data_IF_649670958967
#
_entry.id   IF_649670958967
#
_cell.length_a   1.000
_cell.length_b   1.000
_cell.length_c   1.000
_cell.angle_alpha   90.00
_cell.angle_beta   90.00
_cell.angle_gamma   90.00
#
_symmetry.space_group_name_H-M   'P 1'
#
loop_
_entity.id
_entity.type
_entity.pdbx_description
1 polymer ?
#
# COMPACT_ATOMS: atom_id res chain seq x y z
N UNK A 1 -24.64 -27.00 13.29
CA UNK A 1 -24.88 -27.99 12.26
C UNK A 1 -25.98 -28.40 11.37
N UNK A 2 -26.20 -28.43 10.49
CA UNK A 2 -27.70 -28.46 9.74
C UNK A 2 -28.35 -28.90 10.47
N UNK A 3 -27.94 -30.61 10.90
CA UNK A 3 -29.02 -31.23 11.97
C UNK A 3 -29.62 -30.63 13.42
N UNK A 4 -29.13 -29.31 13.32
CA UNK A 4 -29.67 -28.57 14.95
C UNK A 4 -31.33 -28.08 14.28
N UNK A 5 -31.90 -27.27 15.62
CA UNK A 5 -32.79 -26.77 15.26
C UNK A 5 -33.09 -25.65 14.11
N UNK A 6 -33.76 -25.25 13.62
CA UNK A 6 -33.61 -23.81 12.67
C UNK A 6 -33.60 -22.69 13.62
N UNK A 7 -34.21 -22.45 14.45
CA UNK A 7 -33.60 -21.55 15.64
C UNK A 7 -31.83 -21.18 16.38
N UNK A 8 -31.32 -22.35 16.08
CA UNK A 8 -29.80 -22.78 16.34
C UNK A 8 -29.45 -22.14 15.33
N UNK A 9 -29.47 -22.67 14.33
CA UNK A 9 -28.80 -22.45 12.68
C UNK A 9 -29.27 -20.71 12.19
N UNK A 10 -30.05 -20.12 12.82
CA UNK A 10 -30.37 -18.45 12.39
C UNK A 10 -29.21 -18.13 13.78
N UNK A 11 -29.42 -18.12 14.73
CA UNK A 11 -28.96 -17.91 15.55
C UNK A 11 -27.19 -17.78 15.40
N UNK A 12 -26.67 -18.72 14.74
CA UNK A 12 -25.31 -19.30 14.60
C UNK A 12 -24.76 -18.60 13.33
N UNK A 13 -23.17 -17.70 13.97
CA UNK A 13 -22.97 -17.54 12.86
C UNK A 13 -22.34 -18.03 11.12
N UNK A 14 -21.78 -18.99 11.92
CA UNK A 14 -21.74 -20.29 10.77
C UNK A 14 -22.48 -21.35 11.29
N UNK A 15 -23.46 -22.43 9.78
CA UNK A 15 -24.09 -23.62 9.51
C UNK A 15 -23.07 -24.81 9.19
N UNK A 16 -22.71 -25.30 9.62
CA UNK A 16 -21.91 -26.83 9.00
C UNK A 16 -23.28 -27.26 8.30
N UNK A 17 -22.99 -27.88 6.78
CA UNK A 17 -24.37 -28.07 6.01
C UNK A 17 -24.09 -29.11 5.97
N UNK A 18 -22.87 -30.11 6.05
CA UNK A 18 -22.86 -31.22 6.13
C UNK A 18 -22.88 -32.20 7.29
N UNK A 19 -23.07 -30.89 8.60
CA UNK A 19 -23.02 -31.80 10.28
C UNK A 19 -21.46 -32.28 11.11
N UNK A 20 -20.45 -32.08 9.85
CA UNK A 20 -19.08 -32.73 9.74
C UNK A 20 -18.63 -31.89 10.79
N UNK A 21 -18.04 -32.41 12.09
CA UNK A 21 -17.02 -30.79 13.01
C UNK A 21 -15.76 -31.14 12.63
N UNK A 22 -15.12 -32.00 11.83
CA UNK A 22 -13.99 -32.48 11.26
C UNK A 22 -13.39 -31.62 10.31
N UNK A 23 -14.48 -30.50 9.34
CA UNK A 23 -13.98 -29.76 8.42
C UNK A 23 -13.69 -28.47 9.01
N UNK A 24 -13.38 -28.21 10.49
CA UNK A 24 -13.28 -26.91 10.95
C UNK A 24 -12.04 -26.09 11.30
N UNK A 25 -11.01 -27.46 11.06
CA UNK A 25 -9.68 -26.85 11.31
C UNK A 25 -9.19 -26.39 9.61
N UNK A 26 -9.92 -26.75 8.58
CA UNK A 26 -9.91 -26.63 7.25
C UNK A 26 -10.84 -25.28 7.11
N UNK A 27 -11.97 -24.47 7.78
CA UNK A 27 -12.40 -23.64 7.85
C UNK A 27 -11.80 -22.23 8.42
N UNK A 28 -10.89 -22.62 9.79
CA UNK A 28 -10.03 -22.03 10.17
C UNK A 28 -8.97 -21.46 9.38
N UNK A 29 -8.27 -22.23 8.69
CA UNK A 29 -7.03 -22.09 7.89
C UNK A 29 -7.76 -21.20 6.65
N UNK A 30 -9.08 -21.71 6.22
CA UNK A 30 -9.59 -20.62 4.97
C UNK A 30 -10.06 -19.48 4.94
N UNK A 31 -10.68 -18.96 6.62
CA UNK A 31 -10.43 -17.95 7.15
C UNK A 31 -9.39 -17.03 7.21
N UNK A 32 -7.84 -17.31 7.90
CA UNK A 32 -6.66 -17.06 8.53
C UNK A 32 -6.47 -16.56 6.99
N UNK A 33 -6.85 -17.48 5.71
CA UNK A 33 -5.85 -17.00 4.17
C UNK A 33 -7.02 -15.64 3.64
N UNK A 34 -8.08 -15.53 3.75
CA UNK A 34 -8.61 -14.93 3.47
C UNK A 34 -8.50 -13.63 3.94
N UNK A 35 -8.49 -13.38 5.64
CA UNK A 35 -8.16 -12.34 6.39
C UNK A 35 -6.68 -11.75 5.82
N UNK A 36 -5.77 -12.42 5.76
CA UNK A 36 -4.58 -11.82 5.48
C UNK A 36 -4.20 -11.99 4.52
N UNK A 37 -4.93 -11.76 3.35
CA UNK A 37 -4.88 -10.95 1.96
C UNK A 37 -5.79 -9.85 2.19
N UNK A 38 -6.83 -9.93 2.38
CA UNK A 38 -7.64 -8.72 2.56
C UNK A 38 -6.91 -7.69 3.37
N UNK A 39 -6.04 -8.10 4.27
CA UNK A 39 -5.44 -7.47 4.80
C UNK A 39 -4.11 -6.36 4.17
N UNK A 40 -3.76 -7.84 3.22
CA UNK A 40 -2.62 -7.06 2.25
C UNK A 40 -2.98 -5.70 1.54
N UNK A 41 -3.90 -6.22 0.87
CA UNK A 41 -4.67 -5.58 -0.32
C UNK A 41 -5.41 -3.99 0.86
N UNK A 42 -5.44 -4.26 1.30
CA UNK A 42 -6.27 -2.94 2.37
C UNK A 42 -5.53 -2.19 2.62
N UNK A 43 -4.12 -2.16 2.89
CA UNK A 43 -2.95 -1.60 3.06
C UNK A 43 -1.74 -1.21 1.72
N UNK A 44 -2.74 -1.98 0.91
CA UNK A 44 -1.64 -1.08 0.02
C UNK A 44 -2.71 0.08 -0.80
N UNK A 45 -4.38 0.01 -0.89
CA UNK A 45 -5.22 0.49 -1.08
C UNK A 45 -5.10 2.08 -0.20
N UNK A 46 -5.50 1.98 1.10
CA UNK A 46 -4.54 3.10 2.29
C UNK A 46 -4.09 3.67 2.01
N UNK A 47 -2.72 3.27 1.30
CA UNK A 47 -1.60 3.95 0.88
C UNK A 47 -2.05 5.33 0.34
N UNK A 48 -2.74 4.70 -0.69
CA UNK A 48 -3.11 5.65 -1.78
C UNK A 48 -3.99 6.53 -1.76
N UNK A 49 -5.32 5.79 -0.57
CA UNK A 49 -5.94 7.25 0.15
C UNK A 49 -5.55 7.99 0.72
N UNK A 50 -4.78 7.87 1.54
CA UNK A 50 -4.04 8.74 2.78
C UNK A 50 -2.99 9.50 1.68
N UNK A 51 -2.57 9.36 0.81
CA UNK A 51 -1.46 9.61 0.32
C UNK A 51 -2.52 11.06 -1.10
N UNK A 52 -3.45 10.66 -1.84
CA UNK A 52 -3.94 11.30 -2.62
C UNK A 52 -5.21 12.77 -1.45
N UNK A 53 -5.58 12.26 -0.41
CA UNK A 53 -6.17 13.17 0.67
C UNK A 53 -5.25 14.06 1.20
N UNK A 54 -3.62 13.81 1.77
CA UNK A 54 -2.59 14.44 2.09
C UNK A 54 -2.28 15.45 0.71
N UNK A 55 -2.28 14.84 -0.67
CA UNK A 55 -1.65 15.85 -1.70
C UNK A 55 -2.37 16.58 -1.55
N UNK A 56 -4.06 16.52 -1.83
CA UNK A 56 -5.18 17.37 -1.96
C UNK A 56 -5.24 18.14 -0.84
N UNK A 57 -5.25 18.28 -0.11
CA UNK A 57 -5.19 19.14 1.27
C UNK A 57 -4.06 20.29 1.16
N UNK A 58 -2.51 19.52 0.75
CA UNK A 58 -1.40 20.32 0.39
C UNK A 58 -1.75 21.52 -0.66
N UNK A 59 -1.99 20.84 -1.61
CA UNK A 59 -2.28 21.29 -3.10
C UNK A 59 -3.69 22.77 -2.92
N UNK A 60 -4.33 22.72 -2.05
CA UNK A 60 -5.12 23.63 -1.31
C UNK A 60 -4.71 24.60 -0.26
N UNK A 61 -3.69 24.02 0.70
CA UNK A 61 -2.87 25.27 1.68
C UNK A 61 -1.76 25.86 0.43
N UNK A 62 -1.70 25.23 -0.21
CA UNK A 62 -0.17 26.22 -1.01
C UNK A 62 -0.96 26.59 -2.70
N UNK A 63 -1.64 26.99 -2.53
CA UNK A 63 -2.09 26.69 -4.05
C UNK A 63 -1.65 26.45 -4.56
N UNK A 64 -1.63 25.08 -4.80
CA UNK A 64 -1.20 24.75 -6.47
C UNK A 64 -1.79 23.64 -6.76
N UNK A 65 -1.59 23.87 -8.31
CA UNK A 65 -2.69 22.95 -9.19
C UNK A 65 -2.16 20.65 -8.37
N UNK A 66 -3.13 20.47 -8.43
CA UNK A 66 -2.99 19.11 -8.60
C UNK A 66 -1.88 18.13 -9.09
N UNK A 67 -1.06 17.61 -8.48
CA UNK A 67 -0.02 17.79 -9.53
C UNK A 67 0.01 16.26 -10.22
N UNK A 68 -0.72 15.35 -10.42
CA UNK A 68 -1.12 14.15 -11.00
C UNK A 68 -2.19 14.43 -11.74
N UNK A 69 -1.81 14.02 -13.03
CA UNK A 69 -3.59 13.62 -13.91
C UNK A 69 -3.75 12.25 -13.48
N UNK A 70 -5.26 11.93 -13.49
CA UNK A 70 -6.35 10.61 -13.57
C UNK A 70 -5.39 9.54 -14.02
N UNK A 71 -5.18 9.33 -15.21
CA UNK A 71 -4.41 8.36 -16.22
C UNK A 71 -3.12 7.40 -15.53
N UNK A 72 -2.35 8.77 -14.69
CA UNK A 72 -1.41 8.45 -14.55
C UNK A 72 -1.35 7.90 -12.91
N UNK A 73 -2.28 8.34 -12.10
CA UNK A 73 -2.95 7.66 -10.98
C UNK A 73 -3.28 6.60 -11.44
N UNK A 74 -4.32 5.77 -12.40
CA UNK A 74 -4.60 4.65 -12.26
C UNK A 74 -2.72 3.68 -13.26
N UNK A 75 -2.34 4.21 -14.14
CA UNK A 75 -1.16 3.22 -14.42
C UNK A 75 -0.37 3.00 -13.11
N UNK A 76 0.08 3.80 -11.85
CA UNK A 76 0.69 3.45 -10.53
C UNK A 76 -0.40 2.60 -9.99
N UNK A 77 -1.62 2.77 -10.01
CA UNK A 77 -2.20 2.18 -9.19
C UNK A 77 -2.79 0.32 -9.63
N UNK A 78 -2.62 0.14 -10.99
CA UNK A 78 -2.89 -0.98 -11.68
C UNK A 78 -1.25 -1.78 -11.27
N UNK A 79 -0.51 -1.26 -11.47
CA UNK A 79 1.02 -2.04 -10.93
C UNK A 79 1.37 -2.09 -9.63
N UNK A 80 1.03 -1.07 -8.82
CA UNK A 80 1.69 -1.44 -7.44
C UNK A 80 0.51 -1.93 -6.08
N UNK A 81 -0.86 -1.92 -7.06
CA UNK A 81 -2.23 -1.76 -5.99
C UNK A 81 -2.58 -3.09 -6.36
N UNK A 82 -3.52 -3.08 -8.14
CA UNK A 82 -4.39 -3.97 -8.18
C UNK A 82 -3.93 -5.13 -8.48
N UNK A 83 -2.91 -5.41 -9.72
CA UNK A 83 -2.24 -6.71 -10.38
C UNK A 83 -1.38 -7.68 -8.95
N UNK A 84 -0.62 -6.52 -8.27
CA UNK A 84 0.06 -7.74 -7.44
C UNK A 84 -0.99 -7.92 -6.10
N UNK A 85 -1.80 -7.26 -5.83
CA UNK A 85 -3.19 -7.69 -4.60
C UNK A 85 -3.40 -8.91 -5.27
N UNK A 86 -4.55 -8.89 -6.83
CA UNK A 86 -4.99 -10.06 -7.33
C UNK A 86 -4.10 -11.66 -7.55
N UNK A 87 -2.44 -11.11 -7.94
CA UNK A 87 -1.44 -12.55 -7.75
C UNK A 87 -1.49 -13.26 -6.52
N UNK A 88 -1.05 -12.07 -5.44
CA UNK A 88 -0.83 -12.60 -3.97
C UNK A 88 -2.09 -12.90 -3.17
N UNK A 89 -3.16 -12.38 -3.76
CA UNK A 89 -4.48 -13.53 -3.24
C UNK A 89 -4.93 -14.63 -3.39
N UNK A 90 -4.12 -15.13 -4.69
CA UNK A 90 -4.22 -16.65 -5.43
C UNK A 90 -3.00 -17.13 -4.06
N UNK A 91 -2.11 -16.70 -3.26
CA UNK A 91 -1.39 -17.36 -2.65
C UNK A 91 -1.64 -18.17 -1.48
N UNK A 92 -1.53 -18.74 -0.62
CA UNK A 92 -2.06 -19.28 0.40
C UNK A 92 -1.80 -18.82 1.10
N UNK A 93 -1.77 -17.75 2.42
CA UNK A 93 -1.14 -17.47 3.32
C UNK A 93 -1.92 -17.87 4.61
N UNK A 94 -1.49 -18.65 5.54
CA UNK A 94 -2.26 -19.69 6.49
C UNK A 94 -1.79 -19.30 8.04
N UNK A 95 -0.59 -18.11 8.02
CA UNK A 95 -0.38 -16.97 9.50
C UNK A 95 -1.23 -16.90 10.45
N UNK A 96 -1.08 -16.95 11.51
CA UNK A 96 -1.88 -16.81 12.88
C UNK A 96 -2.23 -15.29 12.50
N UNK A 97 -3.39 -14.84 12.63
CA UNK A 97 -3.76 -12.99 12.32
C UNK A 97 -3.25 -12.97 14.07
N UNK A 98 -2.26 -11.67 14.17
CA UNK A 98 -2.33 -11.31 15.32
C UNK A 98 -2.83 -9.96 15.36
N UNK A 99 -3.42 -9.02 16.58
CA UNK A 99 -3.96 -7.80 16.61
C UNK A 99 -5.09 -7.24 16.09
N UNK A 100 -5.28 -5.99 15.95
CA UNK A 100 -6.29 -5.64 15.67
C UNK A 100 -6.20 -5.14 13.94
N UNK A 101 -7.38 -6.07 13.08
CA UNK A 101 -7.19 -5.57 11.78
C UNK A 101 -6.71 -3.88 11.16
N UNK A 102 -7.62 -3.13 11.56
CA UNK A 102 -7.46 -1.23 11.21
C UNK A 102 -6.50 -1.17 11.42
N UNK A 103 -5.81 -1.40 12.48
CA UNK A 103 -4.61 -1.19 13.00
C UNK A 103 -3.41 -1.29 12.52
N UNK A 104 -3.54 -2.87 12.34
CA UNK A 104 -2.57 -3.01 11.42
C UNK A 104 -2.24 -2.73 10.15
N UNK A 105 -3.66 -2.73 9.32
CA UNK A 105 -3.82 -1.66 7.99
C UNK A 105 -3.32 -0.32 8.14
N UNK A 106 -3.59 0.36 8.80
CA UNK A 106 -3.20 2.14 9.41
C UNK A 106 -1.54 1.93 9.49
N UNK A 107 -0.95 1.10 10.24
CA UNK A 107 0.00 1.48 10.83
C UNK A 107 1.16 0.46 9.78
N UNK A 108 0.61 0.08 8.83
CA UNK A 108 1.15 -0.21 7.31
C UNK A 108 1.43 0.32 6.58
N UNK A 109 0.31 1.39 6.02
CA UNK A 109 -0.06 2.51 5.12
C UNK A 109 0.74 3.17 5.83
N UNK A 110 0.61 4.07 6.68
CA UNK A 110 0.86 4.71 7.16
C UNK A 110 2.31 5.79 6.82
N UNK A 111 3.13 5.32 7.26
CA UNK A 111 5.14 5.52 6.65
C UNK A 111 5.14 5.60 5.55
N UNK A 112 4.44 5.17 4.39
CA UNK A 112 4.50 5.06 3.10
C UNK A 112 3.94 5.92 2.54
N UNK A 113 2.43 6.44 2.90
CA UNK A 113 1.77 7.54 2.38
C UNK A 113 2.10 8.95 2.97
N UNK A 114 2.78 9.16 3.69
CA UNK A 114 3.34 10.06 4.59
C UNK A 114 4.62 10.67 3.96
N UNK A 115 5.73 9.06 3.09
CA UNK A 115 6.70 8.95 2.79
C UNK A 115 6.44 9.72 1.12
N UNK A 116 5.34 9.60 0.77
CA UNK A 116 5.21 9.72 -0.82
C UNK A 116 4.78 11.36 -0.76
N UNK A 117 3.34 11.85 0.37
CA UNK A 117 3.22 13.03 0.57
C UNK A 117 4.16 14.21 0.73
N UNK A 118 5.18 13.54 1.68
CA UNK A 118 6.77 14.65 1.56
C UNK A 118 7.45 14.55 0.27
N UNK A 119 7.51 13.35 -0.52
CA UNK A 119 8.40 13.34 -1.02
C UNK A 119 7.98 14.22 -2.66
N UNK A 120 6.58 13.66 -2.92
CA UNK A 120 5.50 14.58 -3.81
C UNK A 120 5.64 15.97 -4.12
N UNK A 121 5.61 16.50 -2.76
CA UNK A 121 5.30 17.89 -2.22
C UNK A 121 6.42 18.52 -2.06
N UNK A 122 7.59 17.84 -1.78
CA UNK A 122 8.87 18.63 -1.76
C UNK A 122 9.01 18.33 -3.09
N UNK A 123 9.46 17.75 -3.82
CA UNK A 123 9.11 18.10 -5.49
C UNK A 123 8.70 19.04 -6.40
N UNK A 124 7.30 19.52 -6.31
CA UNK A 124 6.15 20.16 -6.50
C UNK A 124 6.96 21.40 -6.13
N UNK A 125 7.08 21.60 -4.62
CA UNK A 125 7.96 22.89 -4.07
C UNK A 125 9.19 23.27 -5.14
N UNK A 126 10.21 22.09 -4.66
CA UNK A 126 11.39 22.81 -5.44
C UNK A 126 11.18 22.96 -7.12
N UNK A 127 10.46 22.18 -7.79
CA UNK A 127 10.25 22.04 -9.01
C UNK A 127 9.77 23.36 -9.21
N UNK A 128 8.72 24.02 -9.38
CA UNK A 128 8.71 25.06 -9.08
C UNK A 128 9.38 26.36 -8.85
N UNK A 129 9.56 26.31 -8.15
CA UNK A 129 11.27 27.47 -7.43
C UNK A 129 12.11 26.91 -8.33
N UNK A 130 12.62 26.19 -9.26
CA UNK A 130 13.47 25.98 -10.51
C UNK A 130 13.17 26.10 -11.64
N UNK A 131 11.76 26.66 -11.41
CA UNK A 131 11.12 26.66 -12.95
C UNK A 131 10.62 25.72 -14.05
N UNK A 132 10.66 24.42 -13.14
CA UNK A 132 10.40 23.24 -14.10
C UNK A 132 8.92 23.22 -14.36
N UNK A 133 8.40 22.76 -15.84
CA UNK A 133 7.29 23.04 -16.15
C UNK A 133 6.83 21.41 -15.43
N UNK A 134 4.98 21.95 -15.46
CA UNK A 134 3.92 21.15 -14.87
C UNK A 134 3.89 19.67 -15.25
N UNK A 135 4.16 19.65 -16.36
CA UNK A 135 4.04 18.24 -17.39
C UNK A 135 5.39 17.48 -16.69
N UNK A 136 6.61 18.21 -16.50
CA UNK A 136 7.56 17.38 -15.88
C UNK A 136 7.80 16.84 -14.43
N UNK A 137 7.00 17.95 -13.82
CA UNK A 137 6.89 17.62 -12.49
C UNK A 137 5.76 16.31 -12.34
N UNK A 138 4.44 16.24 -13.20
CA UNK A 138 3.65 15.09 -13.13
C UNK A 138 4.60 13.82 -13.12
N UNK A 139 5.17 13.86 -14.35
CA UNK A 139 5.86 12.70 -14.51
C UNK A 139 6.78 12.02 -13.77
N UNK A 140 7.57 13.13 -12.82
CA UNK A 140 8.81 12.72 -12.04
C UNK A 140 7.74 12.29 -10.67
N UNK A 141 6.34 12.93 -10.17
CA UNK A 141 5.56 12.74 -9.35
C UNK A 141 4.86 11.26 -9.37
N UNK A 142 4.46 11.07 -10.79
CA UNK A 142 4.27 9.65 -10.78
C UNK A 142 5.54 8.77 -10.71
N UNK A 143 6.64 9.11 -10.98
CA UNK A 143 7.58 7.74 -10.79
C UNK A 143 7.88 7.57 -9.68
N UNK A 144 7.72 8.26 -8.57
CA UNK A 144 8.34 8.33 -7.13
C UNK A 144 7.45 7.37 -6.54
N UNK A 145 5.91 8.13 -6.70
CA UNK A 145 5.46 7.51 -6.18
C UNK A 145 5.31 5.76 -6.74
N UNK A 146 5.43 5.11 -7.51
CA UNK A 146 6.21 4.34 -8.59
C UNK A 146 6.81 3.63 -7.20
N UNK A 147 8.16 4.27 -6.89
CA UNK A 147 9.29 4.03 -6.27
C UNK A 147 9.08 2.96 -5.07
N UNK A 148 8.17 4.23 -4.48
CA UNK A 148 7.16 4.21 -3.29
C UNK A 148 6.44 2.99 -3.21
N UNK A 149 5.71 3.29 -3.82
CA UNK A 149 4.75 2.09 -4.51
C UNK A 149 5.47 0.10 -4.37
N UNK A 150 6.41 0.05 -4.82
CA UNK A 150 6.98 -0.66 -4.97
C UNK A 150 8.16 -1.34 -4.02
N UNK A 151 8.57 -0.42 -2.87
CA UNK A 151 9.07 -0.38 -1.99
C UNK A 151 8.64 -0.59 -0.83
N UNK A 152 6.78 -0.21 -1.24
CA UNK A 152 5.88 -0.69 0.02
C UNK A 152 5.06 -2.12 -0.69
N UNK A 153 5.02 -2.63 -1.70
CA UNK A 153 4.81 -4.02 -2.03
C UNK A 153 5.95 -5.35 -1.81
N UNK A 154 7.07 -4.71 -1.63
CA UNK A 154 8.23 -5.13 -1.69
C UNK A 154 8.44 -5.48 0.14
N UNK A 155 8.03 -4.94 1.03
CA UNK A 155 8.33 -4.99 2.09
C UNK A 155 6.82 -5.56 2.87
N UNK A 156 5.58 -5.84 1.87
CA UNK A 156 4.30 -6.61 2.24
C UNK A 156 4.34 -7.82 1.74
N UNK A 157 5.52 -8.34 0.66
CA UNK A 157 5.84 -9.84 0.11
C UNK A 157 6.55 -10.09 0.74
N UNK A 158 7.17 -9.64 2.14
CA UNK A 158 8.16 -10.35 2.49
C UNK A 158 7.50 -11.66 3.42
N UNK A 159 7.81 -12.56 3.92
CA UNK A 159 9.36 -13.09 3.12
C UNK A 159 9.19 -13.33 1.74
N UNK A 160 10.04 -13.30 0.66
CA UNK A 160 10.23 -13.35 -0.62
C UNK A 160 10.47 -14.70 -1.32
N UNK A 161 9.54 -15.18 -1.40
CA UNK A 161 9.84 -16.57 -2.92
C UNK A 161 9.96 -16.28 -4.35
N UNK A 162 10.15 -17.09 -4.85
CA UNK A 162 10.21 -16.73 -6.36
C UNK A 162 9.21 -16.58 -7.37
N UNK A 163 7.70 -16.53 -6.75
CA UNK A 163 6.24 -16.35 -7.28
C UNK A 163 6.28 -14.88 -7.28
N UNK A 164 6.63 -14.51 -5.30
CA UNK A 164 6.42 -13.18 -5.14
C UNK A 164 7.42 -12.01 -6.15
N UNK A 165 8.87 -12.64 -6.38
CA UNK A 165 9.25 -11.73 -7.26
C UNK A 165 9.65 -11.60 -8.49
N UNK A 166 8.87 -12.72 -9.05
CA UNK A 166 8.43 -12.71 -10.15
C UNK A 166 7.18 -11.54 -10.45
N UNK A 167 6.43 -11.37 -9.69
CA UNK A 167 5.53 -10.54 -9.55
C UNK A 167 5.81 -8.93 -9.12
N UNK A 168 6.54 -8.79 -8.49
CA UNK A 168 7.10 -7.60 -8.35
C UNK A 168 8.08 -7.27 -9.58
N UNK A 169 8.71 -8.17 -9.97
CA UNK A 169 9.85 -7.57 -11.40
C UNK A 169 8.43 -7.24 -12.41
N UNK A 170 7.56 -8.50 -13.05
CA UNK A 170 6.35 -8.07 -13.64
C UNK A 170 6.22 -6.87 -13.48
N UNK A 171 5.16 -6.69 -12.70
CA UNK A 171 4.57 -5.55 -12.38
C UNK A 171 5.83 -4.15 -12.61
N UNK A 172 7.27 -3.96 -12.38
CA UNK A 172 8.26 -3.27 -12.42
C UNK A 172 8.39 -3.07 -13.95
N UNK A 173 8.59 -4.35 -14.78
CA UNK A 173 8.62 -4.19 -15.78
C UNK A 173 7.75 -3.80 -16.93
N UNK A 174 6.35 -4.01 -16.38
CA UNK A 174 4.71 -3.76 -17.05
C UNK A 174 4.67 -2.00 -16.86
N UNK A 175 5.44 -1.76 -15.54
CA UNK A 175 4.77 -0.05 -15.39
C UNK A 175 5.62 0.39 -16.46
N UNK A 176 7.44 0.19 -16.64
CA UNK A 176 8.02 0.62 -17.74
C UNK A 176 7.85 0.51 -19.09
N UNK A 177 7.40 -0.26 -19.43
CA UNK A 177 6.73 -0.97 -20.17
C UNK A 177 5.59 0.24 -21.01
N UNK A 178 4.96 0.87 -20.16
CA UNK A 178 3.15 1.04 -20.56
C UNK A 178 3.95 2.55 -20.24
N UNK A 179 5.08 3.27 -19.30
CA UNK A 179 5.67 4.65 -19.42
C UNK A 179 6.26 4.89 -20.45
N UNK A 180 6.94 3.89 -21.70
CA UNK A 180 7.99 4.06 -23.14
C UNK A 180 6.85 4.16 -24.10
N UNK A 181 6.00 3.17 -24.04
CA UNK A 181 5.25 2.89 -25.45
C UNK A 181 4.18 3.21 -25.52
N UNK A 182 3.48 3.38 -24.38
CA UNK A 182 2.44 3.62 -23.96
C UNK A 182 2.17 4.88 -23.40
N UNK A 183 2.83 5.95 -23.55
CA UNK A 183 3.16 7.21 -22.34
C UNK A 183 2.02 7.98 -23.04
N UNK A 184 1.54 8.39 -23.92
CA UNK A 184 0.44 9.23 -24.44
C UNK A 184 -0.78 9.14 -23.54
N UNK A 185 -1.30 7.66 -23.73
CA UNK A 185 -2.26 6.96 -23.13
C UNK A 185 -2.36 7.07 -21.29
N UNK A 186 -1.31 7.46 -20.64
CA UNK A 186 -1.07 7.83 -19.26
C UNK A 186 -0.12 9.06 -19.31
N UNK A 187 -0.42 10.28 -20.15
CA UNK A 187 0.23 11.59 -19.95
C UNK A 187 1.53 11.53 -19.64
N UNK A 188 2.51 10.64 -19.98
CA UNK A 188 3.93 10.93 -19.41
C UNK A 188 4.63 11.49 -20.53
N UNK A 189 5.34 11.89 -20.20
CA UNK A 189 6.31 13.06 -20.85
C UNK A 189 7.67 13.24 -20.72
N UNK A 190 8.25 13.12 -21.76
CA UNK A 190 9.97 13.35 -21.43
C UNK A 190 10.37 14.25 -20.02
N UNK A 191 11.19 14.03 -19.51
CA UNK A 191 11.41 15.16 -17.99
C UNK A 191 12.66 15.83 -18.55
N UNK A 192 12.84 17.42 -18.29
CA UNK A 192 14.36 18.20 -18.51
C UNK A 192 15.00 17.67 -17.86
N UNK A 193 16.02 17.82 -17.69
CA UNK A 193 17.59 17.58 -17.14
C UNK A 193 17.49 17.88 -15.52
N UNK A 194 16.93 19.35 -15.34
CA UNK A 194 16.41 19.87 -14.15
C UNK A 194 15.54 18.76 -13.16
N UNK A 195 14.19 18.64 -13.92
CA UNK A 195 13.56 17.78 -13.57
C UNK A 195 14.10 16.44 -13.17
N UNK A 196 15.10 15.63 -13.97
CA UNK A 196 15.81 14.61 -13.72
C UNK A 196 16.80 14.52 -12.80
N UNK A 197 17.34 15.54 -12.49
CA UNK A 197 18.35 15.84 -11.04
C UNK A 197 17.68 15.71 -9.91
N UNK A 198 16.36 16.57 -9.72
CA UNK A 198 15.33 16.68 -8.82
C UNK A 198 14.91 15.60 -8.56
N UNK A 199 14.44 14.44 -9.43
CA UNK A 199 13.60 13.66 -9.41
C UNK A 199 14.57 12.03 -8.35
N UNK A 200 15.98 12.21 -9.26
CA UNK A 200 16.75 11.54 -8.60
C UNK A 200 17.33 12.01 -7.01
N UNK A 201 17.55 12.69 -6.49
CA UNK A 201 17.37 13.31 -5.43
C UNK A 201 16.30 13.09 -4.36
N UNK A 202 14.94 13.22 -4.79
CA UNK A 202 13.84 12.70 -4.36
C UNK A 202 13.72 11.54 -3.83
N UNK A 203 14.42 10.58 -5.36
CA UNK A 203 13.92 9.33 -5.11
C UNK A 203 14.83 8.60 -3.91
N UNK A 204 16.23 9.01 -3.90
CA UNK A 204 17.34 8.51 -3.33
C UNK A 204 16.68 8.82 -2.17
N UNK A 205 16.34 10.01 -1.77
CA UNK A 205 15.37 10.10 -0.39
C UNK A 205 14.36 9.59 0.23
N UNK A 206 13.24 8.76 -0.12
CA UNK A 206 12.13 7.82 -0.13
C UNK A 206 12.35 6.60 0.25
N UNK A 207 13.75 5.88 0.07
CA UNK A 207 14.44 4.92 1.16
C UNK A 207 14.60 5.22 2.92
N UNK A 208 15.45 6.45 3.02
CA UNK A 208 15.57 7.09 4.45
C UNK A 208 14.65 7.53 4.99
N UNK A 209 13.58 8.03 4.42
CA UNK A 209 12.20 8.92 4.82
C UNK A 209 11.35 7.56 5.25
N UNK A 210 10.91 6.83 4.28
CA UNK A 210 10.03 5.58 4.74
C UNK A 210 10.78 4.80 5.82
N UNK A 211 11.65 4.37 5.98
CA UNK A 211 12.71 3.48 7.10
C UNK A 211 12.13 4.69 8.64
N UNK A 212 12.63 5.84 8.21
CA UNK A 212 12.84 6.86 9.85
C UNK A 212 10.91 6.69 10.16
N UNK A 213 10.30 6.97 9.29
CA UNK A 213 9.07 7.16 9.54
C UNK A 213 8.08 5.84 10.03
N UNK A 214 8.81 4.32 9.39
CA UNK A 214 8.52 3.10 9.78
C UNK A 214 8.65 3.10 11.43
N UNK A 215 9.70 3.81 11.72
CA UNK A 215 10.62 3.38 12.77
C UNK A 215 9.64 4.11 14.04
N UNK A 216 9.89 5.78 13.68
CA UNK A 216 8.85 6.33 14.24
C UNK A 216 7.17 6.17 14.84
N UNK A 217 6.51 5.68 13.85
CA UNK A 217 5.45 5.57 14.09
C UNK A 217 5.36 3.95 14.76
N UNK A 218 6.13 3.07 14.77
CA UNK A 218 6.27 2.43 15.74
C UNK A 218 6.79 2.65 17.10
N UNK A 219 7.59 3.23 17.53
CA UNK A 219 7.73 3.88 18.54
C UNK A 219 6.91 4.35 19.08
N UNK A 220 5.89 5.17 18.50
CA UNK A 220 4.81 5.75 19.13
C UNK A 220 3.44 4.99 19.33
N UNK A 221 4.04 4.09 18.58
CA UNK A 221 2.72 3.28 19.25
C UNK A 221 3.24 2.39 20.47
N UNK A 222 4.34 1.69 20.77
CA UNK A 222 5.06 1.44 21.64
C UNK A 222 4.92 2.21 23.37
N UNK A 223 4.72 3.79 23.02
CA UNK A 223 4.51 4.51 23.81
C UNK A 223 3.36 4.67 23.98
N UNK A 224 2.63 4.60 23.51
CA UNK A 224 1.21 4.60 23.25
C UNK A 224 0.01 3.44 24.27
N UNK A 225 0.78 2.58 23.68
CA UNK A 225 0.49 1.47 24.44
C UNK A 225 0.87 1.54 25.94
N UNK A 226 2.37 1.67 26.24
CA UNK A 226 2.76 1.74 27.64
C UNK A 226 1.89 3.00 28.84
N UNK A 227 1.23 3.67 27.97
CA UNK A 227 0.75 4.93 28.57
C UNK A 227 -0.78 4.24 28.89
N UNK A 228 -1.01 3.10 28.23
CA UNK A 228 -2.66 2.63 28.23
C UNK A 228 -2.28 1.51 29.74
N UNK A 229 -1.27 1.42 30.05
CA UNK A 229 -1.30 0.02 30.66
C UNK A 229 -1.41 -1.36 30.23
N UNK A 230 -1.48 -1.54 29.13
CA UNK A 230 -1.43 -2.99 28.51
C UNK A 230 -0.01 -3.43 27.84
N UNK A 231 0.06 -4.16 28.42
CA UNK A 231 1.16 -4.89 28.67
C UNK A 231 1.56 -5.66 26.81
N UNK A 232 2.95 -6.02 26.77
CA UNK A 232 2.87 -6.88 25.69
C UNK A 232 2.21 -8.46 25.25
N UNK A 233 1.95 -8.99 26.43
CA UNK A 233 1.42 -10.33 26.58
C UNK A 233 0.04 -10.40 26.24
N UNK A 234 -1.15 -9.52 26.20
CA UNK A 234 -2.69 -9.53 26.09
C UNK A 234 -2.77 -9.29 24.31
N UNK A 235 -1.48 -9.20 23.91
CA UNK A 235 -2.04 -9.38 22.20
C UNK A 235 -1.66 -10.87 21.96
N UNK A 236 -1.15 -12.20 22.44
CA UNK A 236 -1.26 -13.40 22.06
C UNK A 236 -2.31 -14.42 22.47
N UNK A 237 -3.27 -13.78 22.74
CA UNK A 237 -4.60 -14.25 23.45
C UNK A 237 -5.57 -13.70 22.78
#
# INVERSE_FOLDING_TARGET
MASGSDAAAQASQIVLLESDFSCMPQVVLEGRRVVNNIQRSASLFLVKNIFSFLLSLFSVVFMFTYPLEPSQVSLISMFTIGIPAFFLALEPNKNIIKGHFLTNVFLKALPAALTDALAVGALVVFGKTFGVGEQDISTAATMLLAIVGFMILYKISAPMNKLRAGILGGCIAGLLFCSIYLNQLFAITGMTTKCIMLFVVFAIATEPVLRYLTILLGKGRFYYRRLRGKTPLEEEA
#
